data_IF_060621502830
#
_entry.id   IF_060621502830
#
_cell.length_a   1.000
_cell.length_b   1.000
_cell.length_c   1.000
_cell.angle_alpha   90.00
_cell.angle_beta   90.00
_cell.angle_gamma   90.00
#
_symmetry.space_group_name_H-M   'P 1'
#
loop_
_entity.id
_entity.type
_entity.pdbx_description
1 polymer ?
#
# COMPACT_ATOMS: atom_id res chain seq x y z
N UNK A 1 -94.53 9.91 -46.65
CA UNK A 1 -93.04 9.75 -45.96
C UNK A 1 -92.83 11.20 -44.71
N UNK A 2 -92.76 11.11 -43.66
CA UNK A 2 -92.30 12.18 -42.87
C UNK A 2 -90.15 12.51 -43.24
N UNK A 3 -90.75 13.77 -43.98
CA UNK A 3 -89.25 14.50 -44.46
C UNK A 3 -88.48 15.22 -43.04
N UNK A 4 -89.37 15.59 -41.90
CA UNK A 4 -88.64 16.54 -41.14
C UNK A 4 -88.05 15.00 -39.89
N UNK A 5 -88.92 13.70 -40.08
CA UNK A 5 -88.05 13.25 -39.09
C UNK A 5 -86.54 12.46 -40.23
N UNK A 6 -86.95 12.44 -41.16
CA UNK A 6 -85.74 12.18 -42.19
C UNK A 6 -84.51 13.41 -42.20
N UNK A 7 -85.03 14.44 -41.78
CA UNK A 7 -83.67 15.35 -41.55
C UNK A 7 -83.26 15.18 -40.53
N UNK A 8 -83.86 15.23 -39.17
CA UNK A 8 -83.32 14.66 -38.26
C UNK A 8 -82.15 13.51 -37.87
N UNK A 9 -82.83 12.36 -38.41
CA UNK A 9 -81.74 11.45 -38.52
C UNK A 9 -81.09 12.05 -39.18
N UNK A 10 -80.67 12.33 -40.38
CA UNK A 10 -79.94 12.53 -41.26
C UNK A 10 -78.45 14.06 -40.05
N UNK A 11 -79.29 14.88 -39.38
CA UNK A 11 -78.72 15.99 -38.78
C UNK A 11 -77.65 15.25 -37.36
N UNK A 12 -78.23 14.41 -36.40
CA UNK A 12 -78.11 13.28 -35.75
C UNK A 12 -76.69 12.43 -36.32
N UNK A 13 -77.14 11.88 -37.34
CA UNK A 13 -75.79 11.06 -38.25
C UNK A 13 -74.77 12.17 -38.35
N UNK A 14 -74.89 13.05 -39.00
CA UNK A 14 -73.54 14.19 -39.30
C UNK A 14 -72.71 14.18 -38.76
N UNK A 15 -73.41 14.93 -36.98
CA UNK A 15 -72.86 14.94 -35.70
C UNK A 15 -71.84 14.40 -34.96
N UNK A 16 -72.67 12.38 -35.04
CA UNK A 16 -71.86 11.49 -34.99
C UNK A 16 -71.08 10.85 -35.85
N UNK A 17 -70.85 11.45 -37.27
CA UNK A 17 -69.96 11.13 -38.02
C UNK A 17 -68.86 12.14 -37.59
N UNK A 18 -69.36 13.94 -37.36
CA UNK A 18 -68.30 14.76 -37.38
C UNK A 18 -67.57 14.57 -35.68
N UNK A 19 -68.45 13.93 -35.06
CA UNK A 19 -67.30 13.38 -33.52
C UNK A 19 -66.67 12.40 -33.49
N UNK A 20 -67.03 11.39 -34.34
CA UNK A 20 -66.08 9.85 -34.55
C UNK A 20 -64.68 10.38 -35.42
N UNK A 21 -65.12 11.49 -36.40
CA UNK A 21 -63.54 11.85 -37.15
C UNK A 21 -63.11 12.72 -36.16
N UNK A 22 -63.16 13.47 -35.34
CA UNK A 22 -62.86 14.54 -35.02
C UNK A 22 -62.18 13.22 -33.18
N UNK A 23 -62.47 12.83 -33.14
CA UNK A 23 -62.01 11.55 -31.89
C UNK A 23 -60.72 10.45 -32.89
N UNK A 24 -61.14 10.18 -33.91
CA UNK A 24 -60.16 9.89 -34.86
C UNK A 24 -58.70 10.46 -34.80
N UNK A 25 -59.31 11.38 -35.59
CA UNK A 25 -58.40 12.69 -35.64
C UNK A 25 -57.01 12.84 -34.18
N UNK A 26 -57.50 12.98 -33.51
CA UNK A 26 -56.95 13.17 -32.35
C UNK A 26 -56.11 11.95 -31.28
N UNK A 27 -57.15 11.04 -31.60
CA UNK A 27 -55.89 9.81 -31.26
C UNK A 27 -54.92 9.30 -32.22
N UNK A 28 -55.40 9.62 -33.53
CA UNK A 28 -53.67 9.68 -34.75
C UNK A 28 -53.06 10.89 -34.51
N UNK A 29 -53.20 11.72 -33.97
CA UNK A 29 -52.31 13.07 -33.68
C UNK A 29 -51.49 12.17 -32.39
N UNK A 30 -52.19 11.89 -31.73
CA UNK A 30 -51.34 10.97 -29.72
C UNK A 30 -50.58 9.95 -30.21
N UNK A 31 -51.34 9.13 -31.24
CA UNK A 31 -50.19 7.64 -31.60
C UNK A 31 -49.11 8.84 -32.52
N UNK A 32 -48.99 9.55 -33.22
CA UNK A 32 -47.89 9.57 -33.90
C UNK A 32 -46.64 10.93 -32.79
N UNK A 33 -47.67 11.56 -31.77
CA UNK A 33 -46.75 12.16 -30.72
C UNK A 33 -46.03 10.70 -29.99
N UNK A 34 -46.56 9.40 -29.93
CA UNK A 34 -45.93 8.66 -28.80
C UNK A 34 -45.50 7.86 -29.92
N UNK A 35 -45.24 7.71 -30.97
CA UNK A 35 -44.01 7.01 -32.11
C UNK A 35 -43.28 7.92 -31.76
N UNK A 36 -43.15 9.47 -32.05
CA UNK A 36 -41.76 10.33 -31.90
C UNK A 36 -41.50 10.24 -30.51
N UNK A 37 -41.87 10.49 -29.26
CA UNK A 37 -41.07 9.92 -28.22
C UNK A 37 -40.42 8.62 -28.15
N UNK A 38 -40.90 7.71 -28.97
CA UNK A 38 -40.83 6.19 -28.43
C UNK A 38 -39.24 6.22 -29.30
N UNK A 39 -39.37 7.04 -30.49
CA UNK A 39 -38.43 6.84 -31.35
C UNK A 39 -37.14 8.20 -30.37
N UNK A 40 -36.99 9.04 -29.77
CA UNK A 40 -36.61 9.60 -29.24
C UNK A 40 -35.77 9.09 -27.89
N UNK A 41 -36.65 8.25 -27.63
CA UNK A 41 -36.17 7.62 -25.83
C UNK A 41 -35.11 6.24 -27.09
N UNK A 42 -35.61 5.28 -27.84
CA UNK A 42 -34.47 4.67 -28.56
C UNK A 42 -32.81 5.27 -28.92
N UNK A 43 -33.30 6.41 -29.37
CA UNK A 43 -32.13 6.98 -30.19
C UNK A 43 -31.66 7.80 -28.55
N UNK A 44 -31.55 7.44 -27.55
CA UNK A 44 -31.07 8.65 -26.61
C UNK A 44 -30.46 7.35 -25.69
N UNK A 45 -31.33 5.97 -25.64
CA UNK A 45 -30.58 4.96 -25.39
C UNK A 45 -29.34 4.29 -25.58
N UNK A 46 -29.70 4.03 -27.19
CA UNK A 46 -28.64 4.20 -28.17
C UNK A 46 -27.40 5.09 -28.02
N UNK A 47 -27.81 6.16 -27.65
CA UNK A 47 -26.31 7.51 -27.23
C UNK A 47 -25.74 6.77 -25.81
N UNK A 48 -27.01 6.70 -24.85
CA UNK A 48 -25.89 6.83 -23.54
C UNK A 48 -25.40 4.60 -23.30
N UNK A 49 -26.04 4.16 -24.19
CA UNK A 49 -25.65 2.30 -24.03
C UNK A 49 -24.08 2.76 -23.76
N UNK A 50 -23.24 3.36 -24.87
CA UNK A 50 -21.76 3.42 -24.92
C UNK A 50 -21.26 4.02 -23.67
N UNK A 51 -21.75 5.23 -23.28
CA UNK A 51 -20.89 5.92 -22.30
C UNK A 51 -21.68 5.03 -20.92
N UNK A 52 -22.19 4.53 -20.85
CA UNK A 52 -23.14 3.63 -19.44
C UNK A 52 -22.04 2.57 -19.30
N UNK A 53 -21.48 1.90 -20.15
CA UNK A 53 -20.71 0.88 -20.66
C UNK A 53 -19.00 1.51 -20.11
N UNK A 54 -18.51 2.55 -20.69
CA UNK A 54 -17.66 3.09 -20.16
C UNK A 54 -17.46 3.64 -18.49
N UNK A 55 -18.64 3.70 -18.24
CA UNK A 55 -18.63 4.44 -16.44
C UNK A 55 -18.53 3.30 -15.74
N UNK A 56 -19.43 1.74 -16.52
CA UNK A 56 -19.11 0.66 -15.34
C UNK A 56 -18.25 0.23 -15.53
N UNK A 57 -17.08 0.45 -16.52
CA UNK A 57 -15.88 0.00 -16.21
C UNK A 57 -14.87 0.49 -15.63
N UNK A 58 -14.86 2.42 -15.72
CA UNK A 58 -14.05 2.91 -14.71
C UNK A 58 -14.51 2.75 -12.88
N UNK A 59 -15.52 2.72 -12.96
CA UNK A 59 -16.53 2.58 -11.60
C UNK A 59 -16.38 0.87 -11.09
N UNK A 60 -15.92 0.20 -11.67
CA UNK A 60 -15.58 -0.93 -11.27
C UNK A 60 -13.59 -0.96 -10.88
N UNK A 61 -13.20 -0.09 -11.89
CA UNK A 61 -11.86 -0.10 -11.32
C UNK A 61 -11.39 1.05 -10.14
N UNK A 62 -12.31 1.71 -9.98
CA UNK A 62 -12.30 2.80 -9.03
C UNK A 62 -12.87 1.94 -7.69
N UNK A 63 -13.85 1.32 -7.71
CA UNK A 63 -13.98 0.32 -6.12
C UNK A 63 -13.41 -0.68 -6.24
N UNK A 64 -12.42 -1.53 -7.40
CA UNK A 64 -11.38 -2.43 -6.87
C UNK A 64 -10.13 -1.64 -6.47
N UNK A 65 -9.98 -0.56 -6.67
CA UNK A 65 -8.45 0.50 -6.32
C UNK A 65 -8.65 0.93 -4.63
N UNK A 66 -10.13 1.56 -4.47
CA UNK A 66 -10.64 1.65 -2.99
C UNK A 66 -10.62 0.62 -2.09
N UNK A 67 -10.80 -0.35 -2.88
CA UNK A 67 -10.76 -1.89 -1.85
C UNK A 67 -11.96 -1.99 -1.55
N UNK A 68 -13.16 -1.11 -2.06
CA UNK A 68 -14.60 -1.99 -1.74
C UNK A 68 -15.33 -3.03 -2.90
N UNK A 69 -14.72 -2.74 -3.98
CA UNK A 69 -15.29 -4.08 -4.86
C UNK A 69 -15.35 -5.55 -3.84
N UNK A 70 -16.31 -5.86 -4.12
CA UNK A 70 -16.31 -7.57 -4.11
C UNK A 70 -15.58 -8.17 -4.79
N UNK A 71 -14.95 -7.89 -6.06
CA UNK A 71 -13.74 -8.46 -6.14
C UNK A 71 -12.05 -8.10 -5.87
N UNK A 72 -12.43 -7.58 -4.69
CA UNK A 72 -11.35 -7.40 -4.06
C UNK A 72 -10.89 -8.47 -2.69
N UNK A 73 -10.42 -9.55 -3.44
CA UNK A 73 -10.11 -10.98 -2.52
C UNK A 73 -9.08 -10.33 -1.22
N UNK A 74 -8.31 -9.72 -1.21
CA UNK A 74 -7.61 -9.02 -0.60
C UNK A 74 -8.07 -7.80 0.94
N UNK A 75 -9.24 -6.93 0.16
CA UNK A 75 -10.28 -6.22 0.93
C UNK A 75 -9.13 -5.10 1.35
N UNK A 76 -8.41 -4.67 0.50
CA UNK A 76 -7.63 -3.57 0.68
C UNK A 76 -6.99 -2.67 -0.38
N UNK A 77 -6.73 -1.33 0.39
CA UNK A 77 -6.75 -0.12 -1.06
C UNK A 77 -5.54 -0.48 -1.68
N UNK A 78 -5.80 0.24 -3.01
CA UNK A 78 -4.59 0.24 -4.05
C UNK A 78 -2.58 0.34 -3.18
N UNK A 79 -3.21 1.33 -2.59
CA UNK A 79 -1.47 1.88 -2.05
C UNK A 79 -1.60 1.24 -1.21
N UNK A 80 -2.19 0.33 -0.08
CA UNK A 80 -2.03 -0.65 0.89
C UNK A 80 -1.65 -1.68 0.26
N UNK A 81 -2.03 -2.12 -0.71
CA UNK A 81 -1.40 -3.48 -1.29
C UNK A 81 -0.08 -3.24 -2.59
N UNK A 82 0.36 -1.82 -2.51
CA UNK A 82 1.38 -1.64 -3.44
C UNK A 82 2.47 -1.79 -2.05
N UNK A 83 2.29 -0.68 -1.09
CA UNK A 83 3.05 -0.86 0.06
C UNK A 83 3.53 -2.26 0.48
N UNK A 84 2.21 -3.80 0.89
CA UNK A 84 2.45 -4.61 1.38
C UNK A 84 3.69 -5.81 0.27
N UNK A 85 3.74 -5.31 -1.26
CA UNK A 85 4.10 -6.11 -1.98
C UNK A 85 5.67 -5.41 -1.91
N UNK A 86 6.07 -4.33 -1.39
CA UNK A 86 7.41 -3.53 -0.85
C UNK A 86 7.93 -4.03 0.01
N UNK A 87 6.80 -4.40 0.93
CA UNK A 87 7.14 -4.48 2.46
C UNK A 87 7.61 -5.99 2.10
N UNK A 88 6.94 -6.61 1.74
CA UNK A 88 7.46 -8.07 1.14
C UNK A 88 8.95 -8.20 0.78
N UNK A 89 9.24 -7.51 -0.03
CA UNK A 89 10.55 -7.04 -0.80
C UNK A 89 11.60 -7.09 0.31
N UNK A 90 11.27 -6.08 0.80
CA UNK A 90 12.23 -5.39 2.25
C UNK A 90 12.18 -6.62 3.34
N UNK A 91 11.13 -7.08 3.80
CA UNK A 91 11.23 -8.53 4.23
C UNK A 91 12.38 -9.64 4.03
N UNK A 92 12.22 -9.75 2.93
CA UNK A 92 13.33 -10.74 1.91
C UNK A 92 14.62 -10.30 1.96
N UNK A 93 15.07 -9.16 1.76
CA UNK A 93 16.23 -8.37 1.62
C UNK A 93 17.02 -8.64 3.20
N UNK A 94 15.91 -7.85 4.15
CA UNK A 94 16.28 -7.84 5.36
C UNK A 94 16.56 -9.45 6.12
N UNK A 95 15.77 -10.28 5.54
CA UNK A 95 15.82 -12.08 6.12
C UNK A 95 17.35 -12.30 5.94
N UNK A 96 17.96 -12.21 4.55
CA UNK A 96 19.63 -12.55 4.85
C UNK A 96 20.24 -12.24 5.71
N UNK A 97 20.41 -10.83 6.13
CA UNK A 97 20.84 -10.35 7.37
C UNK A 97 20.42 -10.59 8.34
N UNK A 98 19.28 -11.05 9.15
CA UNK A 98 18.54 -11.49 10.10
C UNK A 98 19.19 -13.08 10.22
N UNK A 99 19.00 -13.48 9.38
CA UNK A 99 19.66 -15.22 9.47
C UNK A 99 20.93 -14.82 9.17
N UNK A 100 22.01 -14.19 8.89
CA UNK A 100 23.13 -14.05 9.26
C UNK A 100 23.49 -13.82 11.14
N UNK A 101 22.87 -12.92 11.31
CA UNK A 101 23.08 -12.50 12.98
C UNK A 101 22.19 -12.75 13.84
N UNK A 102 21.75 -13.98 13.21
CA UNK A 102 21.01 -14.80 14.42
C UNK A 102 21.40 -16.23 14.32
N UNK A 103 22.87 -16.40 13.24
CA UNK A 103 22.92 -17.92 13.59
C UNK A 103 21.90 -18.88 12.21
N UNK A 104 21.50 -18.66 11.95
CA UNK A 104 20.20 -18.88 10.58
C UNK A 104 18.77 -19.44 11.55
N UNK A 105 18.62 -18.32 12.82
CA UNK A 105 17.64 -18.89 13.61
C UNK A 105 16.12 -17.99 13.22
N UNK A 106 16.76 -16.69 12.58
CA UNK A 106 15.35 -15.90 12.49
C UNK A 106 14.86 -15.65 10.98
N UNK A 107 14.15 -15.55 10.64
CA UNK A 107 13.32 -15.09 9.37
C UNK A 107 12.30 -14.10 9.07
N UNK A 108 12.39 -12.29 8.56
CA UNK A 108 10.68 -11.64 8.94
C UNK A 108 10.31 -12.08 7.51
N UNK A 109 9.12 -12.53 7.96
CA UNK A 109 8.02 -12.92 6.44
C UNK A 109 6.65 -11.61 7.12
N UNK A 110 6.46 -11.25 5.70
CA UNK A 110 5.09 -10.31 5.21
C UNK A 110 3.77 -11.04 6.12
N UNK A 111 2.97 -10.58 6.58
CA UNK A 111 1.79 -10.86 6.87
C UNK A 111 0.55 -10.00 5.87
N UNK A 112 -0.31 -10.65 5.62
CA UNK A 112 -1.84 -10.58 4.58
C UNK A 112 -2.68 -10.33 6.07
N UNK A 113 -2.33 -10.71 7.65
CA UNK A 113 -2.98 -10.95 8.73
C UNK A 113 -3.93 -9.35 9.15
N UNK A 114 -4.93 -9.28 9.20
CA UNK A 114 -5.51 -8.17 9.52
C UNK A 114 -5.54 -7.35 10.88
N UNK A 115 -3.81 -7.45 11.58
CA UNK A 115 -4.03 -6.65 12.65
C UNK A 115 -5.34 -6.32 13.14
N UNK A 116 -6.07 -6.96 14.47
CA UNK A 116 -7.33 -6.13 14.59
C UNK A 116 -7.13 -4.60 15.27
N UNK A 117 -7.99 -4.02 14.94
CA UNK A 117 -8.20 -2.54 14.93
C UNK A 117 -7.92 -1.58 13.01
N UNK A 118 -8.07 0.11 13.82
CA UNK A 118 -7.65 0.44 13.04
C UNK A 118 -6.73 0.96 11.94
N UNK A 119 -5.54 -0.60 11.94
CA UNK A 119 -4.60 -0.93 11.36
C UNK A 119 -4.41 -0.80 10.17
N UNK A 120 -3.68 -0.19 9.19
CA UNK A 120 -3.22 -0.28 7.80
C UNK A 120 -3.17 -1.50 7.22
N UNK A 121 -4.08 -2.34 7.01
CA UNK A 121 -4.10 -3.94 6.62
C UNK A 121 -2.61 -3.95 5.62
N UNK A 122 -2.31 -5.01 5.75
CA UNK A 122 -0.94 -5.61 4.75
C UNK A 122 0.19 -5.47 4.89
N UNK A 123 0.04 -4.47 6.40
CA UNK A 123 1.56 -4.34 6.76
C UNK A 123 2.26 -5.12 8.07
N UNK A 124 1.51 -6.12 8.32
CA UNK A 124 1.96 -6.96 9.16
C UNK A 124 3.74 -7.34 9.08
N UNK A 125 4.17 -7.70 10.07
CA UNK A 125 5.76 -8.78 9.78
C UNK A 125 5.41 -9.52 10.99
N UNK A 126 6.41 -10.99 10.96
CA UNK A 126 6.67 -11.92 12.03
C UNK A 126 7.61 -12.47 11.78
N UNK A 127 7.97 -12.49 12.48
CA UNK A 127 9.65 -13.96 12.77
C UNK A 127 9.30 -15.13 12.42
N UNK A 128 10.03 -16.11 12.00
CA UNK A 128 9.94 -17.38 11.57
C UNK A 128 11.01 -17.73 12.72
N UNK A 129 10.87 -18.69 13.80
CA UNK A 129 12.10 -19.26 14.73
C UNK A 129 12.33 -20.72 14.24
N UNK A 130 13.66 -20.48 13.19
CA UNK A 130 13.69 -22.09 12.66
C UNK A 130 14.43 -23.33 13.89
N UNK A 131 14.27 -22.62 14.92
CA UNK A 131 14.44 -23.66 15.97
C UNK A 131 13.79 -24.29 16.45
N UNK A 132 12.20 -23.60 16.54
CA UNK A 132 11.00 -24.04 16.94
C UNK A 132 9.69 -24.17 16.02
N UNK A 133 10.44 -24.06 15.08
CA UNK A 133 9.36 -24.34 13.55
C UNK A 133 8.33 -23.06 13.70
N UNK A 134 8.02 -22.49 14.74
CA UNK A 134 6.69 -21.36 14.65
C UNK A 134 7.04 -20.21 14.28
N UNK A 135 6.03 -19.62 13.85
CA UNK A 135 5.71 -18.16 13.37
C UNK A 135 5.69 -17.39 15.07
N UNK A 136 6.33 -16.29 15.24
CA UNK A 136 5.75 -15.44 16.16
C UNK A 136 6.12 -13.89 15.58
N UNK A 137 4.90 -13.28 16.88
CA UNK A 137 4.90 -12.29 16.41
C UNK A 137 5.67 -11.30 16.97
N UNK A 138 6.34 -10.23 15.77
CA UNK A 138 7.64 -9.33 16.54
C UNK A 138 7.90 -8.64 17.47
N UNK A 139 6.25 -8.57 18.23
CA UNK A 139 5.94 -8.07 19.74
C UNK A 139 5.97 -8.79 20.90
N UNK A 140 6.95 -10.26 20.66
CA UNK A 140 7.41 -11.14 21.63
C UNK A 140 8.74 -11.42 21.48
N UNK A 141 9.65 -10.54 20.48
CA UNK A 141 11.23 -10.51 20.69
C UNK A 141 11.38 -10.11 21.56
N UNK A 142 12.60 -10.57 22.29
CA UNK A 142 13.49 -10.30 23.01
C UNK A 142 14.45 -8.84 22.54
N UNK A 143 15.31 -8.00 23.50
CA UNK A 143 15.69 -6.98 23.10
C UNK A 143 16.87 -7.21 22.56
N UNK A 144 17.67 -7.70 22.42
CA UNK A 144 18.60 -8.13 21.22
C UNK A 144 17.85 -8.80 20.29
N UNK A 145 16.88 -9.71 20.39
CA UNK A 145 16.35 -9.82 19.11
C UNK A 145 15.74 -8.83 18.48
N UNK A 146 14.76 -8.14 18.73
CA UNK A 146 14.46 -6.29 18.29
C UNK A 146 15.00 -5.73 17.75
N UNK A 147 16.19 -5.56 17.82
CA UNK A 147 17.37 -4.78 17.87
C UNK A 147 18.00 -5.53 16.44
N UNK A 148 18.16 -6.97 16.25
CA UNK A 148 18.55 -7.71 15.15
C UNK A 148 17.07 -7.37 13.75
N UNK A 149 15.82 -7.86 14.02
CA UNK A 149 14.74 -7.50 13.26
C UNK A 149 14.83 -5.85 12.60
N UNK A 150 15.15 -4.99 13.54
CA UNK A 150 15.07 -3.68 13.18
C UNK A 150 15.93 -3.48 11.99
N UNK A 151 17.40 -3.66 12.77
CA UNK A 151 18.74 -3.21 11.96
C UNK A 151 18.62 -3.99 10.68
N UNK A 152 18.23 -5.38 10.32
CA UNK A 152 17.86 -6.22 9.28
C UNK A 152 16.80 -5.52 8.38
N UNK A 153 15.52 -5.10 8.80
CA UNK A 153 14.95 -4.25 8.43
C UNK A 153 15.16 -2.71 7.62
N UNK A 154 16.07 -2.17 8.37
CA UNK A 154 16.87 -0.64 7.75
C UNK A 154 17.50 -1.04 6.93
N UNK A 155 18.19 -1.95 7.12
CA UNK A 155 19.45 -2.54 5.91
C UNK A 155 18.57 -3.06 4.53
N UNK A 156 17.48 -3.58 4.94
CA UNK A 156 16.79 -4.38 3.78
C UNK A 156 16.30 -3.37 3.02
N UNK A 157 15.61 -2.08 3.86
CA UNK A 157 14.72 -1.10 3.37
C UNK A 157 15.64 -0.21 2.34
N UNK A 158 17.03 0.04 2.93
CA UNK A 158 17.99 0.55 2.18
C UNK A 158 18.58 0.19 1.01
N UNK A 159 18.71 -0.95 0.91
CA UNK A 159 18.85 -1.60 -0.54
C UNK A 159 17.79 -1.64 -1.39
N UNK A 160 16.49 -2.37 -1.03
CA UNK A 160 15.14 -2.20 -2.21
C UNK A 160 15.01 -0.42 -2.47
N UNK A 161 15.11 0.24 -1.52
CA UNK A 161 14.85 1.73 -2.29
C UNK A 161 16.62 2.46 -3.23
N UNK A 162 17.35 1.59 -2.74
CA UNK A 162 18.70 2.00 -3.65
C UNK A 162 18.32 1.09 -5.23
N UNK A 163 18.05 -0.11 -5.42
CA UNK A 163 17.89 -0.64 -6.44
C UNK A 163 16.31 0.10 -7.51
N UNK A 164 15.44 0.42 -6.37
CA UNK A 164 14.81 1.08 -6.99
C UNK A 164 14.75 2.44 -8.23
N UNK A 165 15.96 2.91 -7.12
CA UNK A 165 16.43 4.59 -7.70
C UNK A 165 17.38 4.35 -8.95
N UNK A 166 17.41 3.13 -9.40
CA UNK A 166 18.12 2.80 -10.30
C UNK A 166 19.73 2.96 -10.01
N UNK A 167 20.19 2.90 -9.54
CA UNK A 167 21.54 2.79 -8.21
C UNK A 167 21.93 3.89 -7.34
N UNK A 168 20.77 5.13 -7.40
CA UNK A 168 21.26 6.27 -6.44
C UNK A 168 21.71 5.56 -5.23
N UNK A 169 22.99 5.48 -4.70
CA UNK A 169 23.19 5.15 -3.62
C UNK A 169 22.60 5.81 -2.21
N UNK A 170 21.99 5.25 -1.02
CA UNK A 170 22.46 5.82 0.21
C UNK A 170 23.56 6.04 0.68
N UNK A 171 24.84 6.89 0.84
CA UNK A 171 25.74 6.97 1.61
C UNK A 171 25.80 7.13 2.48
N UNK A 172 25.01 7.41 3.08
CA UNK A 172 25.16 7.39 4.93
C UNK A 172 24.20 6.86 5.69
N UNK A 173 24.39 6.03 6.45
CA UNK A 173 23.33 5.19 7.65
C UNK A 173 23.64 5.32 8.71
N UNK A 174 23.13 6.23 9.85
CA UNK A 174 23.69 6.09 11.52
C UNK A 174 22.96 5.00 11.90
N UNK A 175 23.16 4.34 13.19
CA UNK A 175 22.48 3.45 14.20
C UNK A 175 22.83 4.12 14.70
N UNK A 176 21.41 4.27 15.99
CA UNK A 176 21.66 5.11 17.61
C UNK A 176 21.28 3.99 18.63
N UNK A 177 21.78 3.64 19.73
CA UNK A 177 21.47 3.00 20.62
C UNK A 177 21.31 1.43 20.51
N UNK A 178 21.25 0.75 21.29
CA UNK A 178 20.64 -0.41 20.77
C UNK A 178 21.57 -1.74 21.02
N UNK A 179 22.72 -1.25 21.50
CA UNK A 179 24.02 -2.31 21.21
C UNK A 179 23.92 -3.00 22.75
N UNK A 180 23.69 -2.05 23.41
CA UNK A 180 23.62 -2.12 25.07
C UNK A 180 22.94 -3.57 25.41
N UNK A 181 21.93 -3.85 24.80
CA UNK A 181 20.92 -5.00 24.89
C UNK A 181 21.59 -6.40 24.46
N UNK A 182 23.09 -6.44 23.78
CA UNK A 182 23.46 -7.32 23.04
C UNK A 182 24.43 -7.98 24.26
N UNK A 183 24.44 -9.21 23.92
CA UNK A 183 25.83 -10.05 24.54
C UNK A 183 26.77 -10.00 23.48
N UNK A 184 28.53 -10.10 23.78
CA UNK A 184 29.87 -10.16 23.72
C UNK A 184 29.17 -11.09 21.60
N UNK A 185 29.04 -12.45 21.77
CA UNK A 185 28.72 -12.26 20.64
C UNK A 185 27.93 -12.34 19.59
N UNK A 186 26.81 -12.04 20.13
CA UNK A 186 25.88 -11.33 19.42
C UNK A 186 26.17 -10.19 18.87
N UNK A 187 27.33 -9.07 19.14
CA UNK A 187 27.80 -8.10 18.97
C UNK A 187 28.72 -8.27 18.01
N UNK A 188 29.99 -8.88 18.21
CA UNK A 188 30.16 -9.65 16.73
C UNK A 188 29.66 -9.77 15.54
N UNK A 189 28.56 -10.30 15.54
CA UNK A 189 28.39 -10.71 14.00
C UNK A 189 27.16 -9.28 13.66
N UNK A 190 26.99 -8.50 14.55
CA UNK A 190 26.60 -6.98 14.15
C UNK A 190 27.46 -6.06 13.15
N UNK A 191 28.87 -6.04 14.16
CA UNK A 191 29.92 -5.94 13.42
C UNK A 191 30.59 -6.65 12.37
N UNK A 192 30.79 -7.67 11.97
CA UNK A 192 30.44 -8.42 11.08
C UNK A 192 30.03 -8.07 9.87
N UNK A 193 28.58 -7.49 9.88
CA UNK A 193 27.54 -6.94 9.10
C UNK A 193 27.38 -5.71 8.69
N UNK A 194 27.90 -4.97 9.62
CA UNK A 194 28.28 -3.43 9.47
C UNK A 194 30.10 -3.54 8.69
N UNK A 195 30.52 -4.17 8.97
CA UNK A 195 32.14 -3.83 8.11
C UNK A 195 31.65 -4.37 6.60
N UNK A 196 31.20 -5.34 6.28
CA UNK A 196 30.62 -5.52 5.33
C UNK A 196 30.06 -4.92 4.34
N UNK A 197 29.28 -3.88 4.99
CA UNK A 197 27.97 -2.71 4.29
C UNK A 197 29.20 -1.39 4.44
N UNK A 198 30.48 -1.20 5.30
CA UNK A 198 31.43 -0.21 4.72
C UNK A 198 32.51 -0.96 3.56
N UNK A 199 32.49 -2.09 3.32
CA UNK A 199 32.88 -2.38 2.21
C UNK A 199 32.27 -1.91 0.59
N UNK A 200 31.10 -1.75 1.01
CA UNK A 200 30.15 -1.79 -0.36
C UNK A 200 30.07 0.50 -0.37
N UNK A 201 31.26 0.78 -0.12
CA UNK A 201 31.20 1.78 0.00
C UNK A 201 30.13 2.95 0.46
N UNK A 202 29.82 2.16 1.33
CA UNK A 202 28.49 3.28 2.61
C UNK A 202 29.76 4.12 3.74
N UNK A 203 29.01 4.74 4.25
CA UNK A 203 29.57 5.32 5.62
C UNK A 203 28.22 5.27 6.86
N UNK A 204 28.86 4.63 7.32
CA UNK A 204 28.21 3.68 8.62
C UNK A 204 28.49 4.61 9.90
N UNK A 205 27.50 5.15 10.19
CA UNK A 205 27.98 5.93 11.76
C UNK A 205 27.13 5.38 13.03
N UNK A 206 28.08 5.12 13.90
CA UNK A 206 27.31 4.35 15.39
C UNK A 206 27.35 5.16 16.68
N UNK A 207 26.25 5.59 17.03
CA UNK A 207 26.07 6.16 17.86
C UNK A 207 26.14 5.39 19.40
N UNK A 208 26.73 5.16 20.40
CA UNK A 208 26.50 3.97 21.49
C UNK A 208 27.62 3.84 22.71
N UNK A 209 26.99 3.69 24.13
CA UNK A 209 27.75 3.66 25.23
C UNK A 209 28.27 2.79 25.31
N UNK A 210 28.41 1.32 24.67
CA UNK A 210 28.92 0.38 24.65
C UNK A 210 30.23 0.66 24.46
N UNK A 211 31.21 -0.81 25.74
CA UNK A 211 32.63 0.45 25.53
C UNK A 211 33.09 -1.06 24.83
N UNK A 212 32.77 -2.02 24.79
CA UNK A 212 33.50 -2.82 23.51
C UNK A 212 33.47 -2.69 22.25
N UNK A 213 32.57 -2.01 21.64
CA UNK A 213 32.46 -1.08 20.41
C UNK A 213 33.96 0.01 20.28
N UNK A 214 34.22 0.23 21.23
CA UNK A 214 35.27 1.58 21.73
C UNK A 214 36.83 0.23 21.16
N UNK A 215 36.79 -0.89 21.24
CA UNK A 215 37.99 -1.60 20.74
C UNK A 215 38.11 -1.56 19.35
N UNK A 216 36.82 -2.35 18.87
CA UNK A 216 36.79 -2.64 17.34
C UNK A 216 36.67 -1.50 16.49
N UNK A 217 35.73 0.17 16.67
CA UNK A 217 35.81 0.95 15.75
C UNK A 217 36.87 2.13 16.42
N UNK A 218 38.03 2.01 15.37
CA UNK A 218 39.10 2.45 15.71
C UNK A 218 38.86 4.81 15.36
N UNK A 219 38.01 4.97 14.74
CA UNK A 219 37.78 6.04 14.55
C UNK A 219 36.68 6.70 14.77
N UNK A 220 36.46 7.35 16.24
CA UNK A 220 35.27 7.99 16.56
C UNK A 220 35.54 8.95 17.38
N UNK A 221 34.07 9.51 17.50
CA UNK A 221 33.91 10.77 18.17
C UNK A 221 33.44 10.47 19.72
N UNK A 222 34.23 10.83 20.79
CA UNK A 222 33.91 10.91 21.99
C UNK A 222 33.57 12.02 22.61
N UNK A 223 32.36 11.93 23.64
CA UNK A 223 31.96 13.06 23.96
C UNK A 223 32.23 12.64 26.03
N UNK A 224 32.75 14.16 25.75
CA UNK A 224 33.49 14.45 27.19
C UNK A 224 32.26 15.58 27.89
N UNK A 225 31.72 14.84 28.68
CA UNK A 225 30.86 15.98 30.02
C UNK A 225 31.79 16.59 30.24
N UNK A 226 31.59 17.88 30.69
CA UNK A 226 32.00 18.58 31.70
C UNK A 226 31.21 19.69 32.54
N UNK A 227 31.74 20.13 33.43
CA UNK A 227 30.59 21.44 34.41
C UNK A 227 29.94 22.14 33.52
N UNK A 228 30.43 22.79 32.56
CA UNK A 228 30.20 23.68 31.74
C UNK A 228 29.29 23.65 30.53
N UNK A 229 29.07 22.23 29.78
CA UNK A 229 28.51 21.67 28.78
C UNK A 229 29.43 20.09 28.50
N UNK A 230 29.10 19.82 27.39
CA UNK A 230 29.74 18.81 26.39
C UNK A 230 30.47 19.27 25.51
N UNK A 231 31.89 18.33 25.40
CA UNK A 231 33.15 18.79 24.57
C UNK A 231 32.90 17.45 23.58
N UNK A 232 33.28 17.44 22.50
CA UNK A 232 33.69 16.02 21.46
C UNK A 232 35.25 16.43 21.12
N UNK A 233 35.71 15.01 20.91
CA UNK A 233 37.11 14.82 20.85
C UNK A 233 37.14 14.03 19.93
N UNK A 234 37.76 13.71 18.52
CA UNK A 234 38.14 13.03 17.71
C UNK A 234 39.59 12.12 18.07
N UNK A 235 38.99 10.73 18.53
CA UNK A 235 40.08 10.07 18.16
C UNK A 235 40.13 9.55 17.11
N UNK A 236 41.12 8.85 16.60
CA UNK A 236 41.83 7.75 15.36
C UNK A 236 42.64 6.96 15.90
N UNK A 237 42.65 5.69 15.51
CA UNK A 237 44.15 4.68 15.91
C UNK A 237 45.00 5.58 14.94
N UNK A 238 46.21 6.56 15.93
CA UNK A 238 47.34 6.81 15.14
C UNK A 238 47.87 5.42 14.43
N UNK A 239 47.91 5.22 12.82
CA UNK A 239 49.18 4.17 12.29
C UNK A 239 49.88 3.76 13.35
N UNK A 240 50.36 2.74 13.69
CA UNK A 240 51.73 2.25 14.14
C UNK A 240 52.76 2.60 13.27
N UNK A 241 53.69 3.43 13.42
CA UNK A 241 54.74 3.15 12.01
C UNK A 241 55.58 1.99 12.22
N UNK A 242 55.40 1.95 11.12
CA UNK A 242 55.98 0.20 10.46
C UNK A 242 58.02 0.79 10.58
#
# INVERSE_FOLDING_TARGET
>A
ADLTAARAAADAATRTLRDASAADAAARTRCQELDGLSAQAVEDARRLAPLREEYDRVARLATLAAGTSADNERRMRLEAYVLAARLEQVAAAASARLRHMSSGRYTLVHSDARTGGRGRSGLGLHVIDAWTGRERDTATLSGGETFFASLSLALGLADVVTDEAGGVRLDTLFIDEGFGSLDEQTLDEVLDVLDSLRERDRTVGIVSHVADLRQRIPARLEVVKGREGSAVRHRTATAAPG
#
